data_IF_067872941517
#
_entry.id   IF_067872941517
#
_cell.length_a   1.000
_cell.length_b   1.000
_cell.length_c   1.000
_cell.angle_alpha   90.00
_cell.angle_beta   90.00
_cell.angle_gamma   90.00
#
_symmetry.space_group_name_H-M   'P 1'
#
loop_
_entity.id
_entity.type
_entity.pdbx_description
1 polymer ?
#
# COMPACT_ATOMS: atom_id res chain seq x y z
N UNK A 1 -10.53 8.34 4.91
CA UNK A 1 -9.34 7.90 3.79
C UNK A 1 -9.16 9.13 2.96
N UNK A 2 -8.28 9.15 2.51
CA UNK A 2 -8.29 10.00 0.63
C UNK A 2 -7.78 9.11 0.14
N UNK A 3 -8.51 9.08 -1.17
CA UNK A 3 -8.44 7.90 -2.06
C UNK A 3 -8.33 9.11 -3.49
N UNK A 4 -6.85 8.50 -3.98
CA UNK A 4 -6.26 9.13 -5.32
C UNK A 4 -6.38 8.11 -6.54
N UNK A 5 -7.02 8.64 -7.72
CA UNK A 5 -7.18 7.64 -8.95
C UNK A 5 -6.76 8.17 -10.09
N UNK A 6 -5.36 7.60 -10.30
CA UNK A 6 -4.90 8.03 -11.91
C UNK A 6 -5.28 6.61 -12.82
N UNK A 7 -5.26 7.37 -14.11
CA UNK A 7 -5.41 6.31 -15.48
C UNK A 7 -4.12 6.93 -16.22
N UNK A 8 -3.70 5.49 -17.00
CA UNK A 8 -2.63 5.05 -17.44
C UNK A 8 -2.99 4.71 -19.07
N UNK A 9 -2.77 5.44 -20.42
CA UNK A 9 -3.53 5.19 -21.64
C UNK A 9 -5.07 4.99 -21.53
N UNK A 10 -6.05 5.28 -20.78
CA UNK A 10 -7.10 5.23 -20.29
C UNK A 10 -7.60 6.74 -20.14
N UNK A 11 -9.10 6.86 -20.72
CA UNK A 11 -9.62 7.92 -19.59
C UNK A 11 -10.69 7.53 -18.77
N UNK A 12 -10.75 8.27 -17.50
CA UNK A 12 -10.95 7.91 -16.63
C UNK A 12 -12.20 8.71 -16.62
N UNK A 13 -13.79 7.67 -17.06
CA UNK A 13 -15.12 8.04 -16.95
C UNK A 13 -15.21 8.64 -15.41
N UNK A 14 -16.22 9.27 -15.26
CA UNK A 14 -17.14 9.17 -14.14
C UNK A 14 -18.00 7.94 -13.94
N UNK A 15 -18.19 7.11 -14.08
CA UNK A 15 -18.79 5.64 -13.86
C UNK A 15 -17.51 4.51 -13.68
N UNK A 16 -16.40 4.67 -14.11
CA UNK A 16 -15.12 3.91 -13.57
C UNK A 16 -14.83 4.25 -12.52
N UNK A 17 -14.76 5.78 -12.11
CA UNK A 17 -13.91 6.60 -10.98
C UNK A 17 -14.90 6.07 -9.91
N UNK A 18 -16.39 6.26 -9.97
CA UNK A 18 -17.08 5.80 -9.05
C UNK A 18 -17.48 4.58 -8.72
N UNK A 19 -17.31 3.42 -9.66
CA UNK A 19 -17.00 1.87 -9.91
C UNK A 19 -15.81 1.55 -8.54
N UNK A 20 -14.58 2.11 -8.78
CA UNK A 20 -13.59 1.95 -8.57
C UNK A 20 -13.66 2.72 -6.77
N UNK A 21 -13.73 3.76 -6.60
CA UNK A 21 -14.15 4.17 -5.26
C UNK A 21 -14.92 3.49 -4.60
N UNK A 22 -16.14 2.73 -4.79
CA UNK A 22 -17.19 1.45 -4.64
C UNK A 22 -16.31 0.65 -3.69
N UNK A 23 -15.50 -0.46 -4.52
CA UNK A 23 -15.01 -1.07 -4.57
C UNK A 23 -13.46 -0.91 -3.73
N UNK A 24 -12.99 0.18 -3.78
CA UNK A 24 -11.71 0.42 -2.73
C UNK A 24 -12.26 0.46 -1.31
N UNK A 25 -13.46 1.46 -1.44
CA UNK A 25 -14.19 1.85 0.17
C UNK A 25 -14.44 0.88 0.99
N UNK A 26 -15.14 -0.35 0.15
CA UNK A 26 -15.66 -1.67 0.60
C UNK A 26 -14.70 -2.70 0.89
N UNK A 27 -13.38 -2.52 0.45
CA UNK A 27 -12.33 -3.32 0.51
C UNK A 27 -11.56 -3.02 2.20
N UNK A 28 -11.45 -1.70 2.12
CA UNK A 28 -11.11 -0.38 3.48
C UNK A 28 -12.07 -0.70 4.31
N UNK A 29 -13.04 -0.84 4.33
CA UNK A 29 -14.00 -0.60 5.22
C UNK A 29 -13.88 -0.97 7.16
N UNK A 30 -14.06 -2.02 6.92
CA UNK A 30 -13.30 -2.75 7.87
C UNK A 30 -11.99 -2.22 8.95
N UNK A 31 -10.87 -1.02 8.10
CA UNK A 31 -9.48 -0.88 8.35
C UNK A 31 -9.32 0.82 8.26
N UNK A 32 -10.71 1.62 8.57
CA UNK A 32 -10.72 2.96 8.53
C UNK A 32 -9.83 3.74 9.34
N UNK A 33 -9.71 2.81 10.10
CA UNK A 33 -8.87 3.49 11.62
C UNK A 33 -7.04 3.24 11.31
N UNK A 34 -6.85 2.76 10.43
CA UNK A 34 -5.64 2.43 10.09
C UNK A 34 -4.77 3.21 9.06
N UNK A 35 -6.15 2.91 7.65
CA UNK A 35 -5.54 3.28 6.66
C UNK A 35 -6.15 4.67 6.37
N UNK A 36 -4.95 5.68 6.00
CA UNK A 36 -4.91 7.02 6.04
C UNK A 36 -5.12 7.55 4.46
N UNK A 37 -4.32 6.87 3.23
CA UNK A 37 -4.78 6.95 1.86
C UNK A 37 -4.80 5.69 1.32
N UNK A 38 -5.08 5.81 -0.10
CA UNK A 38 -5.14 4.78 -1.34
C UNK A 38 -5.30 5.37 -2.70
N UNK A 39 -3.71 5.18 -3.10
CA UNK A 39 -3.17 5.34 -4.39
C UNK A 39 -3.61 4.20 -5.25
N UNK A 40 -4.82 4.60 -6.42
CA UNK A 40 -5.35 3.71 -7.25
C UNK A 40 -4.46 3.88 -8.49
N UNK A 41 -3.92 3.37 -9.67
CA UNK A 41 -3.34 2.92 -10.85
C UNK A 41 -3.95 2.02 -11.74
N UNK A 42 -5.08 2.61 -12.90
CA UNK A 42 -5.53 2.12 -13.33
C UNK A 42 -4.94 2.20 -14.91
N UNK A 43 -4.67 1.08 -15.84
CA UNK A 43 -3.68 1.05 -16.72
C UNK A 43 -4.16 0.03 -17.30
N UNK A 44 -4.19 0.45 -18.78
CA UNK A 44 -4.46 -0.68 -19.90
C UNK A 44 -3.14 -0.70 -20.99
N UNK A 45 -3.16 -1.33 -21.32
CA UNK A 45 -1.69 -2.29 -22.21
C UNK A 45 -1.81 -1.54 -23.89
N UNK A 46 -0.42 -0.90 -24.29
CA UNK A 46 -0.92 -0.17 -25.74
C UNK A 46 -0.77 -1.17 -26.66
N UNK A 47 -0.49 -2.63 -26.20
CA UNK A 47 -0.48 -3.81 -27.47
C UNK A 47 -1.71 -4.03 -27.57
N UNK A 48 -2.88 -4.03 -28.39
CA UNK A 48 -4.21 -4.43 -29.11
C UNK A 48 -3.87 -6.40 -28.88
N UNK A 49 -3.16 -6.69 -29.48
CA UNK A 49 -3.18 -8.47 -29.33
C UNK A 49 -2.84 -8.96 -27.87
N UNK A 50 -2.43 -8.04 -27.17
CA UNK A 50 -2.29 -8.52 -25.20
C UNK A 50 -3.48 -8.09 -24.68
N UNK A 51 -4.68 -8.13 -24.24
CA UNK A 51 -5.69 -7.18 -23.57
C UNK A 51 -5.26 -7.80 -22.01
N UNK A 52 -3.88 -7.16 -21.86
CA UNK A 52 -4.05 -6.76 -20.13
C UNK A 52 -4.48 -5.48 -19.56
N UNK A 53 -5.57 -4.89 -18.84
CA UNK A 53 -5.65 -4.42 -18.14
C UNK A 53 -5.47 -4.15 -16.74
N UNK A 54 -4.98 -3.24 -15.92
CA UNK A 54 -4.32 -4.04 -14.83
C UNK A 54 -4.64 -2.86 -13.77
N UNK A 55 -4.95 -3.06 -12.78
CA UNK A 55 -5.38 -2.19 -11.60
C UNK A 55 -4.10 -2.57 -10.32
N UNK A 56 -3.96 -1.04 -10.03
CA UNK A 56 -2.62 -0.98 -8.75
C UNK A 56 -3.13 -0.59 -7.87
N UNK A 57 -3.56 -1.00 -6.02
CA UNK A 57 -3.56 -0.08 -5.53
C UNK A 57 -2.86 -0.07 -4.22
N UNK A 58 -1.73 0.91 -4.24
CA UNK A 58 -1.33 1.12 -2.81
C UNK A 58 -1.89 1.72 -2.06
N UNK A 59 -1.67 1.51 -0.49
CA UNK A 59 -2.45 1.56 0.48
C UNK A 59 -1.46 2.22 1.80
N UNK A 60 -1.81 3.21 2.17
CA UNK A 60 -0.92 3.41 3.48
C UNK A 60 -1.23 3.05 4.94
N UNK A 61 -0.76 2.76 5.43
CA UNK A 61 -1.42 2.22 6.95
C UNK A 61 -0.78 2.14 8.04
N UNK A 62 -0.92 2.71 9.18
CA UNK A 62 0.60 3.07 10.24
C UNK A 62 1.78 3.25 9.56
N UNK A 63 2.28 3.45 8.88
CA UNK A 63 3.69 3.91 8.22
C UNK A 63 4.09 2.72 7.58
N UNK A 64 3.05 2.04 6.89
CA UNK A 64 3.23 0.70 6.61
C UNK A 64 2.83 0.98 5.30
N UNK A 65 3.41 0.35 4.07
CA UNK A 65 2.81 0.43 2.85
C UNK A 65 2.45 -0.89 1.98
N UNK A 66 1.24 -1.01 1.92
CA UNK A 66 0.23 -2.61 0.85
C UNK A 66 0.05 -2.22 0.01
N UNK A 67 0.35 -2.90 -0.66
CA UNK A 67 0.46 -2.77 -2.75
C UNK A 67 -0.45 -3.87 -2.58
N UNK A 68 -1.35 -4.31 -3.50
CA UNK A 68 -1.43 -5.07 -4.45
C UNK A 68 -1.94 -4.97 -5.94
N UNK A 69 -1.84 -5.69 -6.71
CA UNK A 69 -2.16 -5.49 -8.08
C UNK A 69 -2.23 -6.82 -9.19
N UNK A 70 -3.54 -6.94 -9.85
CA UNK A 70 -4.10 -7.53 -10.30
C UNK A 70 -4.40 -7.29 -11.96
N UNK A 71 -3.88 -8.68 -12.22
CA UNK A 71 -4.26 -8.49 -14.38
C UNK A 71 -5.76 -8.85 -14.99
N UNK A 72 -6.72 -8.41 -15.79
CA UNK A 72 -7.32 -9.08 -16.22
C UNK A 72 -7.82 -8.05 -17.75
N UNK A 73 -8.42 -9.46 -18.87
CA UNK A 73 -8.90 -8.94 -19.99
C UNK A 73 -9.90 -7.45 -20.08
N UNK A 74 -10.39 -7.64 -18.35
CA UNK A 74 -11.42 -6.52 -18.32
C UNK A 74 -11.00 -5.78 -17.40
N UNK A 75 -10.95 -4.00 -17.68
CA UNK A 75 -11.05 -3.13 -15.93
C UNK A 75 -11.53 -3.14 -14.84
N UNK A 76 -12.73 -3.74 -15.03
CA UNK A 76 -13.67 -3.69 -13.91
C UNK A 76 -13.50 -4.93 -13.23
N UNK A 77 -12.77 -6.15 -14.29
CA UNK A 77 -12.57 -7.65 -13.53
C UNK A 77 -11.40 -7.13 -12.94
N UNK A 78 -10.51 -6.41 -13.22
CA UNK A 78 -8.65 -5.52 -12.25
C UNK A 78 -9.38 -5.14 -11.17
N UNK A 79 -10.32 -4.24 -11.39
CA UNK A 79 -10.57 -3.70 -9.83
C UNK A 79 -11.45 -4.71 -8.80
N UNK A 80 -11.79 -5.65 -8.93
CA UNK A 80 -12.75 -6.64 -8.32
C UNK A 80 -11.75 -7.83 -7.72
N UNK A 81 -10.46 -8.12 -8.55
CA UNK A 81 -9.70 -8.63 -7.81
C UNK A 81 -8.81 -7.96 -7.46
N UNK A 82 -8.02 -6.79 -7.99
CA UNK A 82 -7.50 -5.97 -6.60
C UNK A 82 -7.80 -5.39 -5.08
N UNK A 83 -9.29 -5.26 -5.38
CA UNK A 83 -9.87 -5.05 -4.23
C UNK A 83 -10.35 -6.37 -2.93
N UNK A 84 -10.33 -7.73 -4.02
CA UNK A 84 -10.56 -8.63 -3.09
C UNK A 84 -8.91 -9.55 -2.30
N UNK A 85 -7.75 -8.81 -3.56
CA UNK A 85 -6.61 -9.20 -2.58
C UNK A 85 -5.78 -8.37 -1.87
N UNK A 86 -6.53 -6.54 -1.82
CA UNK A 86 -6.30 -5.87 -0.98
C UNK A 86 -7.09 -6.04 0.25
N UNK A 87 -8.07 -6.54 0.52
CA UNK A 87 -9.08 -6.77 1.67
C UNK A 87 -8.13 -8.16 2.29
N UNK A 88 -7.57 -9.01 1.86
CA UNK A 88 -7.40 -9.96 1.85
C UNK A 88 -5.85 -9.68 2.83
N UNK A 89 -4.86 -8.79 1.94
CA UNK A 89 -3.92 -8.42 2.79
C UNK A 89 -3.75 -7.21 3.56
N UNK A 90 -5.20 -6.64 4.12
CA UNK A 90 -5.18 -5.48 5.22
C UNK A 90 -5.57 -6.42 5.99
N UNK A 91 -6.39 -7.46 6.04
CA UNK A 91 -6.57 -8.83 7.51
C UNK A 91 -5.20 -9.02 7.88
N UNK A 92 -4.68 -9.73 6.97
CA UNK A 92 -3.09 -10.41 7.60
C UNK A 92 -2.48 -9.32 8.35
N UNK A 93 -2.25 -7.99 7.41
CA UNK A 93 -1.29 -7.46 8.10
C UNK A 93 -2.55 -7.00 9.24
N UNK A 94 -3.44 -6.72 9.58
CA UNK A 94 -3.88 -6.25 10.97
C UNK A 94 -3.72 -7.54 11.66
N UNK A 95 -4.48 -8.91 11.61
CA UNK A 95 -3.91 -10.16 12.43
C UNK A 95 -2.16 -9.97 13.14
N UNK A 96 -1.65 -10.05 12.17
CA UNK A 96 0.03 -10.06 12.76
C UNK A 96 -0.18 -8.58 13.79
N UNK A 97 -0.51 -7.43 13.65
CA UNK A 97 -0.51 -6.14 14.60
C UNK A 97 -0.84 -6.66 15.58
N UNK A 98 -2.10 -7.19 15.55
CA UNK A 98 -2.75 -7.25 16.81
C UNK A 98 -2.11 -8.87 17.31
N UNK A 99 -1.22 -9.19 16.97
CA UNK A 99 -0.18 -10.52 17.72
C UNK A 99 0.88 -10.14 18.00
N UNK A 100 1.21 -9.13 17.85
CA UNK A 100 2.37 -8.83 18.19
C UNK A 100 2.07 -7.84 19.47
N UNK A 101 0.95 -7.22 19.62
CA UNK A 101 0.35 -6.70 21.13
C UNK A 101 0.01 -7.03 21.78
N UNK A 102 -0.19 -8.27 21.74
CA UNK A 102 -1.03 -9.43 22.91
C UNK A 102 0.37 -9.92 23.19
N UNK A 103 1.55 -10.90 22.43
CA UNK A 103 2.48 -10.71 23.18
C UNK A 103 3.33 -9.72 24.14
N UNK A 104 3.09 -8.85 23.31
CA UNK A 104 3.49 -7.43 24.57
C UNK A 104 3.25 -7.18 25.95
N UNK A 105 1.75 -7.69 26.10
CA UNK A 105 1.71 -7.41 27.37
C UNK A 105 1.09 -8.51 28.40
N UNK A 106 1.86 -10.23 28.01
CA UNK A 106 1.91 -11.18 28.35
C UNK A 106 3.63 -11.60 29.32
N UNK A 107 4.00 -10.57 28.80
CA UNK A 107 5.90 -10.20 29.34
C UNK A 107 6.16 -9.33 30.24
N UNK A 108 5.27 -9.01 31.02
CA UNK A 108 5.80 -8.37 32.56
C UNK A 108 6.13 -9.30 33.93
N UNK A 109 6.87 -9.94 33.87
CA UNK A 109 7.76 -9.92 34.71
C UNK A 109 9.33 -9.77 34.25
N UNK A 110 9.79 -8.34 34.87
CA UNK A 110 11.21 -8.16 35.30
C UNK A 110 12.31 -8.11 34.12
N UNK A 111 12.63 -7.14 33.58
CA UNK A 111 14.10 -6.59 33.67
C UNK A 111 13.98 -5.25 33.26
N UNK A 112 13.86 -4.33 34.41
CA UNK A 112 14.70 -2.97 34.19
C UNK A 112 15.60 -2.42 32.69
N UNK A 113 15.09 -2.13 31.88
CA UNK A 113 16.47 -1.21 31.34
C UNK A 113 15.74 0.34 30.83
N UNK A 114 15.73 1.01 31.48
CA UNK A 114 15.08 2.17 31.03
C UNK A 114 15.92 2.70 29.93
N UNK A 115 15.45 2.98 29.06
CA UNK A 115 15.42 4.00 28.20
C UNK A 115 14.41 4.41 27.21
N UNK A 116 13.82 5.48 27.92
CA UNK A 116 13.02 6.53 27.07
C UNK A 116 13.58 7.01 26.19
N UNK A 117 13.32 7.20 24.91
CA UNK A 117 13.47 8.19 23.83
C UNK A 117 11.72 8.74 23.67
N UNK A 118 11.50 9.43 23.83
CA UNK A 118 10.37 10.08 23.06
C UNK A 118 10.49 10.22 21.97
N UNK A 119 10.23 9.34 20.50
CA UNK A 119 10.05 9.84 19.70
C UNK A 119 8.34 10.32 19.23
N UNK A 120 8.64 11.75 19.45
CA UNK A 120 7.21 12.88 18.96
C UNK A 120 7.03 12.47 17.48
N UNK A 121 5.81 12.42 17.05
CA UNK A 121 5.23 12.29 16.30
C UNK A 121 5.98 13.68 14.94
N UNK A 122 6.71 13.21 14.36
CA UNK A 122 7.41 14.15 13.65
C UNK A 122 6.96 13.98 12.16
N UNK A 123 5.94 15.43 11.73
CA UNK A 123 5.46 15.42 9.80
C UNK A 123 6.70 14.51 9.21
N UNK A 124 5.84 13.55 8.57
CA UNK A 124 6.33 13.62 7.65
C UNK A 124 6.59 14.44 6.12
N UNK A 125 7.12 15.50 6.22
CA UNK A 125 7.31 16.32 5.45
C UNK A 125 8.40 15.77 4.35
N UNK A 126 7.80 15.30 2.99
CA UNK A 126 8.63 14.86 2.04
C UNK A 126 9.82 16.16 1.89
N UNK A 127 11.34 15.07 2.06
CA UNK A 127 12.41 15.89 1.96
C UNK A 127 12.29 16.97 0.91
N UNK A 128 12.15 18.26 1.40
CA UNK A 128 12.17 19.20 0.98
C UNK A 128 13.94 19.43 -0.06
N UNK A 129 13.88 19.10 -1.27
CA UNK A 129 15.28 20.10 -1.85
C UNK A 129 15.65 18.87 -3.26
N UNK A 130 14.75 17.43 -2.77
CA UNK A 130 15.56 17.05 -4.56
C UNK A 130 14.37 16.87 -5.15
N UNK A 131 13.93 17.77 -6.57
CA UNK A 131 12.99 17.00 -7.37
C UNK A 131 13.90 16.53 -7.88
N UNK A 132 13.21 15.05 -8.52
CA UNK A 132 13.76 13.90 -8.99
C UNK A 132 14.02 14.31 -10.75
N UNK A 133 14.66 14.58 -10.79
CA UNK A 133 15.50 15.19 -12.29
C UNK A 133 15.32 13.33 -13.54
N UNK A 134 14.17 13.17 -13.59
CA UNK A 134 12.96 11.93 -14.24
C UNK A 134 13.91 11.66 -15.65
N UNK A 135 14.92 11.02 -16.31
CA UNK A 135 15.23 10.50 -17.33
C UNK A 135 14.35 9.68 -17.64
N UNK A 136 13.71 9.38 -18.82
CA UNK A 136 12.84 8.58 -19.51
C UNK A 136 11.63 8.57 -19.04
N UNK A 137 10.72 8.07 -19.66
CA UNK A 137 8.84 8.43 -20.02
C UNK A 137 8.55 6.86 -19.35
N UNK A 138 9.37 6.36 -18.66
CA UNK A 138 9.08 4.90 -18.40
C UNK A 138 8.86 4.32 -16.45
N UNK A 139 9.89 5.06 -16.10
CA UNK A 139 10.17 4.56 -14.52
C UNK A 139 9.93 5.74 -13.90
N UNK A 140 8.55 4.75 -12.98
CA UNK A 140 8.41 5.92 -11.79
C UNK A 140 8.99 5.28 -10.32
N UNK A 141 9.19 6.47 -9.94
CA UNK A 141 9.93 7.26 -8.41
C UNK A 141 8.77 6.99 -7.30
N UNK A 142 9.04 6.24 -6.59
CA UNK A 142 8.66 6.39 -5.06
C UNK A 142 9.09 6.66 -4.29
N UNK A 143 9.36 7.40 -3.80
CA UNK A 143 10.22 7.76 -2.38
C UNK A 143 9.57 7.19 -1.15
N UNK A 144 10.09 6.31 -0.36
CA UNK A 144 9.59 6.06 1.36
C UNK A 144 10.50 6.27 1.78
N UNK A 145 10.16 6.53 2.98
CA UNK A 145 10.83 6.70 4.53
C UNK A 145 10.95 5.50 5.35
N UNK A 146 12.33 4.44 5.48
CA UNK A 146 12.19 3.44 5.87
C UNK A 146 12.87 3.82 7.36
N UNK A 147 12.43 2.95 8.07
CA UNK A 147 12.95 2.85 9.62
C UNK A 147 13.98 1.78 9.52
N UNK A 148 15.20 1.66 10.20
CA UNK A 148 15.50 0.58 10.78
C UNK A 148 14.92 -0.46 11.05
N UNK A 149 15.03 -1.80 10.33
CA UNK A 149 14.11 -2.95 10.10
C UNK A 149 14.36 -4.30 10.55
N UNK A 150 14.17 -5.31 11.36
CA UNK A 150 15.00 -6.58 11.59
C UNK A 150 14.30 -7.61 10.14
N UNK A 151 15.74 -8.44 9.40
CA UNK A 151 15.19 -9.70 8.74
C UNK A 151 13.77 -9.90 8.71
N UNK A 152 13.35 -9.93 9.52
CA UNK A 152 12.01 -10.78 9.70
C UNK A 152 10.53 -9.46 9.62
N UNK A 153 11.14 -8.54 10.14
CA UNK A 153 9.71 -7.45 9.81
C UNK A 153 10.29 -6.87 8.12
N UNK A 154 11.61 -7.34 7.22
CA UNK A 154 12.01 -7.14 6.01
C UNK A 154 10.88 -8.03 4.90
N UNK A 155 10.97 -9.64 5.47
CA UNK A 155 9.73 -10.33 4.79
C UNK A 155 8.47 -10.39 5.09
N UNK A 156 8.10 -9.63 6.17
CA UNK A 156 6.45 -8.97 6.23
C UNK A 156 6.37 -7.67 5.57
N UNK A 157 7.21 -7.22 5.12
CA UNK A 157 6.97 -5.76 4.25
C UNK A 157 6.90 -6.27 2.63
N UNK A 158 8.14 -7.26 2.78
CA UNK A 158 7.96 -8.32 0.96
C UNK A 158 6.75 -8.32 1.02
N UNK A 159 5.96 -8.89 2.02
CA UNK A 159 4.69 -9.95 1.15
C UNK A 159 3.72 -9.31 1.71
N UNK A 160 3.60 -7.47 2.01
CA UNK A 160 2.95 -6.88 2.05
C UNK A 160 2.87 -5.95 0.50
N UNK A 161 3.87 -5.52 0.22
CA UNK A 161 4.03 -4.54 -1.07
C UNK A 161 4.15 -5.70 -2.37
N UNK A 162 3.72 -6.59 -2.50
CA UNK A 162 3.74 -8.26 -3.58
C UNK A 162 4.78 -8.03 -4.71
N UNK A 163 6.60 -7.51 -4.14
CA UNK A 163 7.74 -7.82 -4.99
C UNK A 163 7.83 -8.61 -4.70
N UNK A 164 9.17 -9.27 -5.36
CA UNK A 164 10.32 -10.37 -5.39
C UNK A 164 11.24 -10.09 -4.68
N UNK A 165 11.73 -9.15 -4.34
CA UNK A 165 12.65 -8.77 -3.52
C UNK A 165 12.15 -7.31 -2.52
N UNK A 166 13.37 -7.18 -1.40
CA UNK A 166 12.90 -5.75 -0.61
C UNK A 166 14.18 -5.53 -0.31
N UNK A 167 14.74 -4.07 -0.61
CA UNK A 167 16.34 -3.61 0.24
C UNK A 167 15.77 -2.86 1.25
N UNK A 168 16.76 -2.55 2.73
CA UNK A 168 16.09 -2.74 3.88
C UNK A 168 17.88 -2.02 4.28
#
# INVERSE_FOLDING_TARGET
MKLLIHGRNLELTPSLRDYTKTKIDKATHNFQEMVQEADVHLSVARNPRVPQQTAEVTVFANGTVIRAQERSENLYASIDLVANKLARQLRKYKERHNSHNVHNNQSTKSIHREETQNYSSSDHSLIEGKEPHLPSPGVRRKYFEMDPMTIEQSRVQLDLIDHDFYLF
#
